data_IF_603236354583
#
_entry.id   IF_603236354583
#
_cell.length_a   1.000
_cell.length_b   1.000
_cell.length_c   1.000
_cell.angle_alpha   90.00
_cell.angle_beta   90.00
_cell.angle_gamma   90.00
#
_symmetry.space_group_name_H-M   'P 1'
#
loop_
_entity.id
_entity.type
_entity.pdbx_description
1 polymer ?
#
# COMPACT_ATOMS: atom_id res chain seq x y z
N UNK A 1 -1.89 8.16 16.87
CA UNK A 1 -2.45 7.88 15.25
C UNK A 1 -3.89 7.64 15.11
N UNK A 2 -4.72 8.55 14.35
CA UNK A 2 -5.99 8.35 14.01
C UNK A 2 -5.78 7.73 12.71
N UNK A 3 -7.05 6.65 12.12
CA UNK A 3 -7.34 5.40 11.13
C UNK A 3 -8.63 5.68 11.15
N UNK A 4 -8.85 5.86 9.80
CA UNK A 4 -10.42 5.95 8.72
C UNK A 4 -10.16 4.29 8.21
N UNK A 5 -11.20 3.87 8.00
CA UNK A 5 -11.58 2.59 7.51
C UNK A 5 -12.93 2.77 6.85
N UNK A 6 -12.91 3.02 5.02
CA UNK A 6 -13.98 2.82 4.13
C UNK A 6 -14.01 1.85 3.54
N UNK A 7 -15.47 1.97 3.16
CA UNK A 7 -15.88 0.73 2.32
C UNK A 7 -16.42 0.76 1.05
N UNK A 8 -16.69 0.77 0.00
CA UNK A 8 -17.48 1.22 -1.59
C UNK A 8 -17.54 0.04 -2.25
N UNK A 9 -18.87 0.33 -3.19
CA UNK A 9 -18.70 -0.57 -3.90
C UNK A 9 -19.34 0.13 -5.04
N UNK A 10 -19.62 -1.09 -6.26
CA UNK A 10 -20.18 -0.79 -7.14
C UNK A 10 -18.84 -0.27 -8.81
N UNK A 11 -19.03 0.40 -9.17
CA UNK A 11 -17.76 1.05 -9.98
C UNK A 11 -16.82 1.70 -9.90
N UNK A 12 -15.63 1.94 -10.04
CA UNK A 12 -14.63 2.31 -9.52
C UNK A 12 -14.74 3.89 -8.95
N UNK A 13 -15.46 4.79 -9.58
CA UNK A 13 -16.00 6.11 -9.31
C UNK A 13 -16.84 5.75 -8.18
N UNK A 14 -17.71 5.43 -8.23
CA UNK A 14 -19.08 5.09 -7.04
C UNK A 14 -17.84 4.77 -5.83
N UNK A 15 -17.32 3.25 -5.84
CA UNK A 15 -16.54 2.55 -5.25
C UNK A 15 -15.84 3.77 -4.00
N UNK A 16 -14.82 4.28 -5.21
CA UNK A 16 -13.94 5.23 -4.11
C UNK A 16 -14.87 6.47 -3.54
N UNK A 17 -16.32 7.23 -4.23
CA UNK A 17 -16.81 8.37 -3.44
C UNK A 17 -17.37 7.78 -2.98
N UNK A 18 -17.80 6.62 -2.19
CA UNK A 18 -18.44 6.08 -0.72
C UNK A 18 -17.05 5.66 0.25
N UNK A 19 -16.17 5.09 -0.11
CA UNK A 19 -15.06 4.43 0.22
C UNK A 19 -14.75 5.77 1.40
N UNK A 20 -14.25 6.64 0.89
CA UNK A 20 -13.50 7.83 0.73
C UNK A 20 -14.50 8.93 1.74
N UNK A 21 -15.69 8.59 1.97
CA UNK A 21 -17.07 10.05 1.89
C UNK A 21 -16.19 10.62 3.74
N UNK A 22 -15.72 9.89 4.26
CA UNK A 22 -15.65 10.90 5.52
C UNK A 22 -13.77 10.64 6.08
N UNK A 23 -13.44 10.65 4.86
CA UNK A 23 -11.40 10.55 5.14
C UNK A 23 -11.06 11.54 5.26
N UNK A 24 -11.22 13.18 5.11
CA UNK A 24 -10.35 13.87 5.66
C UNK A 24 -9.52 14.20 4.77
N UNK A 25 -8.31 15.10 5.65
CA UNK A 25 -6.58 15.27 4.72
C UNK A 25 -5.76 14.16 5.60
N UNK A 26 -5.88 13.00 4.89
CA UNK A 26 -4.85 11.53 5.36
C UNK A 26 -3.15 12.12 5.01
N UNK A 27 -3.05 11.67 5.93
CA UNK A 27 -1.21 11.61 5.92
C UNK A 27 -0.49 10.40 4.27
N UNK A 28 -1.39 9.08 4.54
CA UNK A 28 -0.90 8.26 3.88
C UNK A 28 -2.62 7.31 3.49
N UNK A 29 -2.60 6.60 2.24
CA UNK A 29 -3.88 6.01 2.13
C UNK A 29 -3.22 4.47 1.06
N UNK A 30 -3.81 3.37 2.09
CA UNK A 30 -3.57 2.16 1.48
C UNK A 30 -5.02 1.28 1.08
N UNK A 31 -5.03 0.57 0.14
CA UNK A 31 -6.14 0.28 -0.82
C UNK A 31 -6.40 -0.76 -1.23
N UNK A 32 -7.04 -1.60 -0.96
CA UNK A 32 -7.80 -2.96 -1.50
C UNK A 32 -8.47 -3.18 -2.52
N UNK A 33 -8.31 -4.08 -3.68
CA UNK A 33 -9.19 -3.71 -4.85
C UNK A 33 -9.25 -5.21 -5.71
N UNK A 34 -10.35 -5.10 -6.57
CA UNK A 34 -10.11 -6.08 -7.65
C UNK A 34 -9.52 -6.00 -8.54
N UNK A 35 -8.63 -7.13 -9.22
CA UNK A 35 -7.96 -6.79 -10.79
C UNK A 35 -8.99 -6.13 -11.79
N UNK A 36 -9.79 -6.14 -12.25
CA UNK A 36 -10.48 -4.97 -13.01
C UNK A 36 -10.69 -4.01 -12.50
N UNK A 37 -10.47 -3.48 -11.49
CA UNK A 37 -10.91 -1.70 -11.12
C UNK A 37 -9.55 -1.08 -10.63
N UNK A 38 -8.26 -1.62 -10.17
CA UNK A 38 -7.49 -1.68 -8.88
C UNK A 38 -6.62 -0.01 -10.27
N UNK A 39 -6.60 -0.25 -11.18
CA UNK A 39 -6.32 0.85 -12.07
C UNK A 39 -6.58 2.09 -11.63
N UNK A 40 -8.11 2.10 -12.18
CA UNK A 40 -8.97 3.05 -12.49
C UNK A 40 -9.02 3.98 -10.51
N UNK A 41 -8.85 3.09 -9.69
CA UNK A 41 -9.63 2.98 -8.09
C UNK A 41 -8.54 3.86 -8.19
N UNK A 42 -6.92 3.50 -8.23
CA UNK A 42 -5.64 4.46 -8.22
C UNK A 42 -5.26 5.67 -8.38
N UNK A 43 -6.10 5.84 -9.98
CA UNK A 43 -6.21 7.12 -10.59
C UNK A 43 -6.83 7.88 -10.08
N UNK A 44 -8.26 7.93 -9.54
CA UNK A 44 -9.21 8.30 -9.37
C UNK A 44 -8.44 8.70 -7.29
N UNK A 45 -8.14 8.05 -6.86
CA UNK A 45 -7.22 8.17 -5.44
C UNK A 45 -6.18 9.01 -5.30
N UNK A 46 -6.04 9.24 -6.54
CA UNK A 46 -4.68 9.89 -6.43
C UNK A 46 -5.07 11.61 -6.90
N UNK A 47 -6.25 11.54 -7.70
CA UNK A 47 -6.94 12.49 -8.39
C UNK A 47 -7.15 13.38 -7.29
N UNK A 48 -8.23 12.61 -5.93
CA UNK A 48 -8.77 13.08 -5.15
C UNK A 48 -8.28 13.68 -3.84
N UNK A 49 -6.61 13.23 -3.96
CA UNK A 49 -5.77 13.41 -2.69
C UNK A 49 -4.62 14.21 -2.97
N UNK A 50 -4.48 14.96 -4.03
CA UNK A 50 -3.11 15.37 -4.56
C UNK A 50 -2.17 15.45 -3.62
N UNK A 51 -0.73 14.59 -3.67
CA UNK A 51 0.47 15.09 -3.02
C UNK A 51 -0.09 13.95 -1.75
N UNK A 52 -0.92 13.32 -1.73
CA UNK A 52 -1.41 11.92 -0.47
C UNK A 52 -0.63 10.88 -1.01
N UNK A 53 0.74 10.42 -0.72
CA UNK A 53 1.00 8.96 -0.88
C UNK A 53 -0.13 7.99 -0.83
N UNK A 54 -0.44 7.11 -1.61
CA UNK A 54 -1.08 5.60 -1.98
C UNK A 54 -0.63 4.65 -2.42
N UNK A 55 -0.78 3.67 -1.53
CA UNK A 55 -0.19 2.15 -2.49
C UNK A 55 -1.84 1.03 -2.38
N UNK A 56 -1.94 0.54 -3.49
CA UNK A 56 -2.83 -0.45 -3.82
C UNK A 56 -2.57 -1.83 -4.02
N UNK A 57 -3.25 -2.45 -3.54
CA UNK A 57 -3.10 -4.13 -4.00
C UNK A 57 -4.66 -4.57 -4.21
N UNK A 58 -4.29 -6.10 -4.67
CA UNK A 58 -5.37 -7.11 -5.06
C UNK A 58 -5.38 -7.71 -3.44
N UNK A 59 -6.39 -8.51 -3.33
CA UNK A 59 -6.56 -9.51 -2.20
C UNK A 59 -7.96 -9.73 -1.69
N UNK A 60 -8.41 -10.04 -0.30
CA UNK A 60 -9.77 -10.42 0.57
C UNK A 60 -10.13 -8.97 1.13
N UNK A 61 -11.02 -8.07 0.49
CA UNK A 61 -11.63 -7.10 0.68
C UNK A 61 -12.69 -7.51 1.82
N UNK A 62 -11.86 -7.38 3.28
CA UNK A 62 -12.78 -7.65 4.17
C UNK A 62 -12.63 -6.27 4.89
N UNK A 63 -13.57 -5.92 5.48
CA UNK A 63 -13.54 -4.42 6.53
C UNK A 63 -14.73 -4.79 7.46
N UNK A 64 -14.59 -4.10 8.59
CA UNK A 64 -15.75 -4.19 9.48
C UNK A 64 -17.13 -5.74 9.75
N UNK A 65 -16.09 -6.59 9.42
CA UNK A 65 -16.76 -7.76 9.77
C UNK A 65 -17.46 -8.45 8.76
N UNK A 66 -17.47 -7.61 7.54
CA UNK A 66 -18.05 -7.00 6.17
C UNK A 66 -17.21 -8.07 5.11
N UNK A 67 -17.17 -9.09 4.45
CA UNK A 67 -16.93 -9.39 3.16
C UNK A 67 -17.36 -9.25 2.18
N UNK A 68 -16.75 -8.99 0.59
CA UNK A 68 -17.23 -8.93 -1.17
C UNK A 68 -16.43 -8.73 -1.49
N UNK A 69 -16.48 -9.39 -2.82
CA UNK A 69 -15.70 -9.45 -4.08
C UNK A 69 -15.80 -8.16 -4.68
N UNK A 70 -16.53 -7.66 -4.22
CA UNK A 70 -16.56 -6.25 -5.13
C UNK A 70 -16.53 -5.13 -4.83
N UNK A 71 -16.44 -4.98 -3.19
CA UNK A 71 -15.54 -4.36 -2.43
C UNK A 71 -14.34 -3.52 -2.69
N UNK A 72 -14.07 -2.30 -2.47
CA UNK A 72 -13.30 -1.22 -2.55
C UNK A 72 -12.89 -0.95 -0.47
N UNK A 73 -12.14 -1.48 -0.21
CA UNK A 73 -11.46 -1.03 0.89
C UNK A 73 -10.53 0.13 0.95
N UNK A 74 -10.52 1.26 1.59
CA UNK A 74 -9.63 2.00 1.95
C UNK A 74 -9.22 2.51 3.68
N UNK A 75 -7.98 2.26 3.76
CA UNK A 75 -7.46 3.06 5.04
C UNK A 75 -6.95 4.20 5.19
N UNK A 76 -6.88 5.16 5.56
CA UNK A 76 -6.28 6.58 5.85
C UNK A 76 -5.68 6.78 6.81
N UNK A 77 -4.69 7.54 7.07
CA UNK A 77 -3.68 7.35 8.48
C UNK A 77 -3.66 8.96 8.38
N UNK A 78 -3.86 9.79 9.85
CA UNK A 78 -3.87 10.88 9.53
C UNK A 78 -3.01 11.59 10.79
N UNK A 79 -3.15 12.87 11.10
CA UNK A 79 -2.61 13.98 12.16
C UNK A 79 -1.26 13.85 11.84
N UNK A 80 -0.26 13.09 13.22
CA UNK A 80 1.15 13.38 13.52
C UNK A 80 1.53 11.88 12.81
N UNK A 81 0.81 11.23 12.03
CA UNK A 81 1.12 9.90 11.30
C UNK A 81 2.65 10.89 10.40
N UNK A 82 3.65 10.12 10.51
CA UNK A 82 4.82 10.19 9.64
C UNK A 82 4.79 8.99 8.41
N UNK A 83 4.45 9.19 7.70
CA UNK A 83 4.27 8.67 6.34
C UNK A 83 5.53 8.46 5.26
N UNK A 84 6.10 7.86 4.80
CA UNK A 84 7.06 7.37 3.60
C UNK A 84 6.50 6.31 3.05
N UNK A 85 6.07 6.76 1.79
CA UNK A 85 5.73 5.62 0.69
C UNK A 85 6.92 5.47 -0.63
N UNK A 86 6.81 4.43 -1.28
CA UNK A 86 7.83 3.97 -2.40
C UNK A 86 7.03 2.37 -2.98
N UNK A 87 7.81 2.40 -4.24
CA UNK A 87 8.05 1.12 -5.08
C UNK A 87 9.30 1.14 -5.53
N UNK A 88 9.54 -0.57 -5.53
CA UNK A 88 10.55 -1.13 -6.01
C UNK A 88 10.21 -2.03 -7.17
N UNK A 89 10.83 -1.82 -8.21
CA UNK A 89 10.72 -2.03 -9.38
C UNK A 89 11.67 -3.55 -9.59
N UNK A 90 11.56 -4.25 -10.55
CA UNK A 90 12.11 -5.16 -11.08
C UNK A 90 12.99 -6.14 -9.97
N UNK A 91 12.10 -6.80 -8.94
CA UNK A 91 12.11 -7.59 -8.09
C UNK A 91 12.57 -8.61 -8.14
N UNK A 92 12.00 -9.48 -9.23
CA UNK A 92 12.57 -10.62 -9.65
C UNK A 92 13.93 -10.84 -9.80
N UNK A 93 15.00 -9.30 -10.24
CA UNK A 93 16.04 -9.14 -10.55
C UNK A 93 17.13 -8.83 -9.48
N UNK A 94 16.89 -8.12 -9.15
CA UNK A 94 17.45 -7.29 -7.91
C UNK A 94 17.03 -6.08 -7.01
N UNK A 95 16.16 -6.96 -5.94
CA UNK A 95 15.31 -6.00 -4.91
C UNK A 95 16.47 -5.39 -3.99
N UNK A 96 17.15 -5.77 -3.96
CA UNK A 96 18.33 -4.99 -2.96
C UNK A 96 19.24 -3.76 -3.56
N UNK A 97 18.97 -3.41 -4.59
CA UNK A 97 19.40 -2.33 -5.57
C UNK A 97 18.52 -0.97 -4.57
N UNK A 98 17.32 -1.34 -4.41
CA UNK A 98 16.57 -0.16 -4.08
C UNK A 98 17.06 -0.33 -2.15
N UNK A 99 18.25 -0.66 -1.46
CA UNK A 99 18.16 -0.80 -0.38
C UNK A 99 18.38 0.99 0.59
N UNK A 100 19.31 2.01 -0.75
CA UNK A 100 19.26 3.38 -0.32
C UNK A 100 18.20 3.91 -0.22
N UNK A 101 17.17 3.88 -1.34
CA UNK A 101 15.70 4.59 -1.04
C UNK A 101 15.35 4.39 0.05
N UNK A 102 15.11 2.64 0.40
CA UNK A 102 14.46 2.71 1.48
C UNK A 102 15.13 3.12 3.05
N UNK A 103 16.26 3.05 2.90
CA UNK A 103 17.37 3.49 4.05
C UNK A 103 16.96 5.30 3.98
N UNK A 104 16.99 5.81 3.08
CA UNK A 104 16.14 7.48 2.92
C UNK A 104 15.10 7.56 3.53
N UNK A 105 13.71 6.52 3.17
CA UNK A 105 12.93 6.59 3.24
C UNK A 105 12.50 6.54 5.07
N UNK A 106 13.10 5.52 5.32
CA UNK A 106 13.28 5.08 6.57
C UNK A 106 13.66 6.16 7.84
N UNK A 107 14.88 6.85 6.97
CA UNK A 107 15.41 8.03 7.95
C UNK A 107 14.62 9.49 8.41
N UNK A 108 14.05 9.83 6.54
CA UNK A 108 12.56 10.79 7.23
C UNK A 108 11.75 10.07 8.29
N UNK A 109 11.16 9.13 7.98
CA UNK A 109 10.15 8.97 9.03
C UNK A 109 10.78 8.52 10.94
N UNK A 110 11.95 8.85 10.59
CA UNK A 110 12.19 8.68 11.94
C UNK A 110 12.04 7.76 13.33
N UNK A 111 12.57 6.15 12.77
CA UNK A 111 11.07 5.44 13.34
C UNK A 111 11.66 5.12 14.80
N UNK A 112 10.61 4.80 15.45
CA UNK A 112 10.76 4.26 16.96
C UNK A 112 10.67 2.94 16.92
N UNK A 113 10.59 1.72 17.63
CA UNK A 113 11.04 0.06 17.71
C UNK A 113 9.57 -0.34 18.44
N UNK A 114 8.34 0.88 18.57
CA UNK A 114 7.16 0.11 18.97
C UNK A 114 5.74 1.13 18.57
N UNK A 115 6.30 1.92 17.44
CA UNK A 115 5.46 2.91 17.02
C UNK A 115 5.75 2.68 15.82
N UNK A 116 6.18 2.08 15.07
CA UNK A 116 6.29 2.24 13.58
C UNK A 116 6.73 0.77 12.95
N UNK A 117 6.00 0.84 11.85
CA UNK A 117 5.43 -0.50 10.88
C UNK A 117 5.95 0.24 9.35
N UNK A 118 6.52 -0.57 9.01
CA UNK A 118 6.33 -1.14 7.23
C UNK A 118 5.51 -2.22 6.55
N UNK A 119 4.65 -1.47 6.17
CA UNK A 119 3.24 -2.59 4.94
C UNK A 119 4.14 -2.31 3.87
N UNK A 120 4.22 -3.60 3.43
CA UNK A 120 4.34 -3.76 2.12
C UNK A 120 3.33 -4.60 1.32
N UNK A 121 3.01 -4.86 -0.29
CA UNK A 121 2.79 -5.08 -0.87
C UNK A 121 3.50 -5.52 -2.51
N UNK A 122 3.92 -7.30 -2.91
CA UNK A 122 4.35 -7.37 -3.73
C UNK A 122 3.68 -8.52 -5.03
N UNK A 123 4.34 -8.30 -5.69
CA UNK A 123 3.38 -9.29 -7.28
C UNK A 123 3.86 -10.47 -7.17
N UNK A 124 5.35 -11.07 -6.67
CA UNK A 124 6.35 -11.74 -6.68
C UNK A 124 7.68 -11.81 -5.47
N UNK A 125 8.23 -12.85 -5.71
CA UNK A 125 9.63 -12.76 -4.79
C UNK A 125 10.18 -12.33 -3.67
N UNK A 126 8.67 -12.28 -2.57
CA UNK A 126 8.32 -11.84 -1.63
C UNK A 126 9.81 -12.22 -0.34
N UNK A 127 10.27 -13.45 -0.32
CA UNK A 127 11.09 -14.06 -0.10
C UNK A 127 12.49 -13.23 0.48
N UNK A 128 12.72 -12.43 -1.43
CA UNK A 128 13.91 -11.44 -1.44
C UNK A 128 13.82 -10.24 -1.07
N UNK A 129 12.46 -9.71 -0.94
CA UNK A 129 11.73 -8.54 -0.35
C UNK A 129 12.16 -8.85 1.02
N UNK A 130 11.85 -9.67 1.51
CA UNK A 130 11.77 -9.46 2.96
C UNK A 130 13.25 -9.22 3.55
N UNK A 131 14.43 -10.09 2.69
CA UNK A 131 15.96 -9.81 3.40
C UNK A 131 16.03 -8.53 2.87
N UNK A 132 15.66 -7.73 1.71
CA UNK A 132 16.08 -6.56 1.52
C UNK A 132 15.38 -5.54 2.56
N UNK A 133 14.33 -5.72 2.88
CA UNK A 133 13.29 -4.82 4.00
C UNK A 133 14.75 -4.96 5.14
N UNK A 134 14.53 -6.34 6.11
CA UNK A 134 15.36 -6.54 7.11
C UNK A 134 16.15 -5.62 6.97
N UNK A 135 17.27 -6.02 6.69
CA UNK A 135 18.72 -4.83 6.22
C UNK A 135 18.36 -3.56 6.35
N UNK A 136 17.47 -2.95 6.08
CA UNK A 136 17.02 -1.76 6.32
C UNK A 136 15.92 -1.24 7.42
N UNK A 137 15.08 -2.05 7.92
CA UNK A 137 14.42 -2.09 9.50
C UNK A 137 14.97 -2.39 10.86
N UNK A 138 15.71 -3.78 10.41
CA UNK A 138 15.59 -4.44 11.78
C UNK A 138 16.30 -3.82 12.93
N UNK A 139 17.32 -3.17 12.63
CA UNK A 139 18.01 -2.32 13.21
C UNK A 139 17.89 -1.23 14.17
N UNK A 140 16.45 -0.52 13.49
CA UNK A 140 15.37 0.46 13.77
C UNK A 140 14.29 -0.13 14.38
N UNK A 141 14.14 -1.63 14.53
CA UNK A 141 13.19 -1.86 14.90
C UNK A 141 12.05 -1.84 14.73
N UNK A 142 11.88 -1.45 13.72
CA UNK A 142 10.59 -1.28 12.43
C UNK A 142 9.93 -2.88 12.38
N UNK A 143 8.95 -3.06 12.12
CA UNK A 143 7.88 -4.50 11.43
C UNK A 143 7.30 -4.19 10.75
N UNK A 144 7.84 -5.59 10.11
CA UNK A 144 7.62 -5.61 8.43
C UNK A 144 6.04 -6.32 8.48
N UNK A 145 5.25 -6.03 7.64
CA UNK A 145 3.81 -6.58 7.79
C UNK A 145 3.54 -6.47 5.90
N UNK A 146 2.65 -7.56 5.64
CA UNK A 146 2.53 -7.54 4.17
C UNK A 146 2.39 -9.01 3.28
N UNK A 147 2.34 -8.62 2.42
CA UNK A 147 2.79 -10.19 1.61
C UNK A 147 2.51 -9.99 -0.01
N UNK A 148 2.76 -11.25 -0.75
CA UNK A 148 2.18 -11.67 -2.11
C UNK A 148 0.72 -10.75 -2.23
N UNK A 149 0.58 -10.56 -3.31
CA UNK A 149 -0.94 -10.19 -4.03
C UNK A 149 -1.68 -11.63 -4.33
N UNK A 150 -3.12 -11.73 -3.96
CA UNK A 150 -3.83 -12.66 -4.42
C UNK A 150 -4.87 -12.38 -5.26
N UNK A 151 -6.07 -13.16 -5.74
CA UNK A 151 -7.11 -12.90 -6.52
C UNK A 151 -6.33 -12.36 -8.05
N UNK A 152 -5.37 -12.85 -8.62
CA UNK A 152 -5.15 -12.20 -9.81
C UNK A 152 -5.71 -13.27 -10.46
N UNK A 153 -5.89 -12.74 -12.09
CA UNK A 153 -7.12 -14.12 -13.01
C UNK A 153 -6.26 -14.86 -13.38
N UNK A 154 -6.46 -16.07 -14.03
CA UNK A 154 -5.49 -16.80 -15.20
C UNK A 154 -5.05 -16.40 -15.88
N UNK A 155 -3.65 -16.53 -16.24
CA UNK A 155 -3.19 -15.84 -17.38
C UNK A 155 -2.67 -14.26 -17.30
N UNK A 156 -3.11 -13.57 -16.26
CA UNK A 156 -3.17 -12.34 -15.94
C UNK A 156 -1.80 -12.54 -14.84
N UNK A 157 -0.99 -11.11 -15.14
CA UNK A 157 0.24 -10.73 -14.66
C UNK A 157 -0.12 -9.89 -13.07
N UNK A 158 0.25 -10.48 -11.66
CA UNK A 158 -0.06 -9.54 -10.95
C UNK A 158 0.66 -8.52 -10.84
N UNK A 159 -0.05 -7.44 -10.38
CA UNK A 159 0.12 -5.87 -10.25
C UNK A 159 0.02 -5.28 -8.70
N UNK A 160 0.27 -4.49 -8.69
CA UNK A 160 0.09 -3.21 -7.54
C UNK A 160 0.02 -1.83 -8.16
N UNK A 161 -0.70 -1.06 -7.11
CA UNK A 161 -0.47 0.27 -7.17
C UNK A 161 -0.05 1.32 -6.64
N UNK A 162 0.58 2.31 -7.01
CA UNK A 162 1.26 3.84 -6.16
C UNK A 162 1.20 4.50 -6.85
N UNK A 163 0.65 5.27 -6.25
CA UNK A 163 0.28 7.27 -6.77
C UNK A 163 -0.32 7.13 -7.75
N UNK A 164 -1.55 6.57 -8.30
CA UNK A 164 -2.30 6.36 -9.71
C UNK A 164 -1.90 5.72 -10.31
N UNK A 165 -0.93 4.78 -10.40
CA UNK A 165 -0.08 4.05 -11.45
C UNK A 165 0.03 2.73 -11.02
N UNK A 166 -0.16 1.41 -12.23
CA UNK A 166 0.56 0.34 -11.96
C UNK A 166 1.68 -0.28 -12.19
N UNK A 167 2.04 -1.29 -11.81
CA UNK A 167 3.32 -2.05 -11.50
C UNK A 167 3.23 -3.60 -11.32
N UNK A 168 3.96 -3.62 -12.62
CA UNK A 168 4.21 -5.35 -12.36
C UNK A 168 5.65 -5.67 -11.87
N UNK A 169 5.70 -7.11 -11.75
CA UNK A 169 6.94 -7.20 -11.31
C UNK A 169 7.52 -6.30 -9.59
N UNK A 170 6.69 -5.69 -8.94
CA UNK A 170 7.17 -4.89 -7.95
C UNK A 170 6.43 -4.97 -7.19
N UNK A 171 6.91 -3.80 -6.08
CA UNK A 171 6.88 -4.08 -4.73
C UNK A 171 6.15 -2.74 -3.99
N UNK A 172 5.13 -2.86 -3.41
CA UNK A 172 4.75 -0.69 -3.40
C UNK A 172 4.96 -1.11 -1.80
N UNK A 173 5.30 -0.11 -0.40
CA UNK A 173 5.23 0.18 0.33
C UNK A 173 5.07 1.42 1.47
N UNK A 174 4.65 1.22 2.30
CA UNK A 174 3.96 2.16 3.02
C UNK A 174 5.15 2.22 4.56
N UNK A 175 5.92 3.08 5.32
CA UNK A 175 6.70 3.35 6.14
C UNK A 175 5.64 3.80 7.17
N UNK A 176 4.83 3.83 8.09
CA UNK A 176 4.39 4.22 9.21
C UNK A 176 4.21 4.77 10.81
N UNK A 177 4.93 5.92 10.77
CA UNK A 177 5.08 6.04 12.46
C UNK A 177 3.93 6.75 13.05
N UNK A 178 3.14 6.21 14.34
CA UNK A 178 2.46 7.16 14.45
C UNK A 178 3.17 7.95 16.59
#
# INVERSE_FOLDING_TARGET
MKSYVGIGKGNAADAVGEAVKGIGNPSCIIFLSSFGQIGEIAAIIAEKFPGVPSIGTLGTKLANGKYGDDNLVVLGFYDDAKTECGVINDISLCPVASIGDIKDKVNKVSPGRENTVCIEFCTNDEEKLVTTFNSCLAQKGVKLAGGTVFGVPDGKKPIVAYNGKIFEDSCVYAIIKN
#
